data_IF_174354842366
#
_entry.id   IF_174354842366
#
_cell.length_a   1.000
_cell.length_b   1.000
_cell.length_c   1.000
_cell.angle_alpha   90.00
_cell.angle_beta   90.00
_cell.angle_gamma   90.00
#
_symmetry.space_group_name_H-M   'P 1'
#
loop_
_entity.id
_entity.type
_entity.pdbx_description
1 polymer ?
#
# COMPACT_ATOMS: atom_id res chain seq x y z
N UNK A 1 43.04 27.66 45.57
CA UNK A 1 42.38 29.13 46.11
C UNK A 1 40.90 28.96 45.47
N UNK A 2 40.10 28.83 46.82
CA UNK A 2 38.87 29.47 46.61
C UNK A 2 38.15 30.69 45.88
N UNK A 3 36.92 30.52 45.18
CA UNK A 3 35.84 31.59 45.97
C UNK A 3 35.46 31.34 45.45
N UNK A 4 33.75 31.08 46.12
CA UNK A 4 32.58 30.24 45.54
C UNK A 4 31.64 31.77 45.95
N UNK A 5 30.91 31.97 44.97
CA UNK A 5 29.54 33.17 45.36
C UNK A 5 28.35 32.29 44.53
N UNK A 6 27.58 31.82 45.59
CA UNK A 6 26.30 31.93 45.78
C UNK A 6 25.23 33.10 45.51
N UNK A 7 24.52 33.64 44.57
CA UNK A 7 23.39 34.67 44.67
C UNK A 7 22.09 33.60 44.51
N UNK A 8 21.26 33.46 45.29
CA UNK A 8 20.08 33.50 45.47
C UNK A 8 19.20 34.08 45.06
N UNK A 9 18.22 33.99 44.35
CA UNK A 9 16.96 34.90 44.08
C UNK A 9 15.72 33.75 44.15
N UNK A 10 15.08 34.19 45.28
CA UNK A 10 13.12 33.81 46.00
C UNK A 10 12.32 33.69 44.55
N UNK A 11 11.91 32.49 44.95
CA UNK A 11 10.37 32.08 44.40
C UNK A 11 9.25 33.41 44.17
N UNK A 12 8.31 33.07 43.34
CA UNK A 12 7.02 34.06 43.39
C UNK A 12 6.24 32.30 42.96
N UNK A 13 5.58 32.18 44.40
CA UNK A 13 3.98 31.43 44.09
C UNK A 13 2.97 31.95 43.21
N UNK A 14 2.53 31.90 42.51
CA UNK A 14 0.74 31.94 41.55
C UNK A 14 -0.12 30.92 41.87
N UNK A 15 -0.65 30.71 43.22
CA UNK A 15 -1.81 29.92 43.75
C UNK A 15 -2.76 30.93 43.31
N UNK A 16 -3.98 29.67 43.08
CA UNK A 16 -5.35 29.81 43.03
C UNK A 16 -6.26 30.23 41.50
N UNK A 17 -7.21 29.84 40.92
CA UNK A 17 -8.56 28.98 42.12
C UNK A 17 -8.47 28.27 41.57
N UNK A 18 -9.42 26.89 41.69
CA UNK A 18 -10.67 25.46 41.75
C UNK A 18 -11.90 26.81 41.63
N UNK A 19 -12.50 26.10 40.36
CA UNK A 19 -13.90 26.12 40.55
C UNK A 19 -13.83 24.84 39.63
N UNK A 20 -14.72 23.41 40.48
CA UNK A 20 -16.14 23.21 40.56
C UNK A 20 -17.08 23.85 39.71
N UNK A 21 -18.36 23.39 39.12
CA UNK A 21 -18.49 22.08 39.36
C UNK A 21 -19.45 21.93 37.87
N UNK A 22 -19.24 20.32 37.54
CA UNK A 22 -20.44 19.67 37.60
C UNK A 22 -22.07 20.17 36.80
N UNK A 23 -21.99 19.63 35.90
CA UNK A 23 -23.51 19.49 35.57
C UNK A 23 -23.85 19.11 33.69
N UNK A 24 -24.41 18.03 33.47
CA UNK A 24 -24.88 17.02 33.73
C UNK A 24 -24.83 15.51 32.27
N UNK A 25 -24.69 14.90 33.18
CA UNK A 25 -24.72 13.32 32.79
C UNK A 25 -26.39 13.51 32.55
N UNK A 26 -27.16 12.91 31.47
CA UNK A 26 -28.62 12.62 31.34
C UNK A 26 -28.54 11.81 29.98
N UNK A 27 -29.01 10.29 30.88
CA UNK A 27 -29.51 9.05 30.21
C UNK A 27 -30.48 9.16 28.88
N UNK A 28 -30.71 8.47 28.13
CA UNK A 28 -31.67 7.55 27.30
C UNK A 28 -32.47 8.30 26.65
N UNK A 29 -33.03 7.68 25.29
CA UNK A 29 -33.93 8.01 24.19
C UNK A 29 -33.36 7.42 22.99
N UNK A 30 -33.64 6.20 22.67
CA UNK A 30 -34.21 6.07 21.24
C UNK A 30 -35.96 6.20 20.60
N UNK A 31 -36.48 6.83 19.86
CA UNK A 31 -37.27 5.91 19.04
C UNK A 31 -36.74 6.06 17.80
N UNK A 32 -37.67 5.15 17.02
CA UNK A 32 -37.85 4.91 15.34
C UNK A 32 -38.65 6.03 15.20
N UNK A 33 -39.35 6.15 13.53
CA UNK A 33 -40.17 6.66 12.69
C UNK A 33 -39.94 7.89 12.27
N UNK A 34 -39.52 7.94 10.92
CA UNK A 34 -39.29 8.32 10.27
C UNK A 34 -39.74 7.44 8.49
N UNK A 35 -40.15 6.66 8.31
CA UNK A 35 -40.47 6.25 7.00
C UNK A 35 -42.18 6.44 6.56
N UNK A 36 -42.57 7.30 5.82
CA UNK A 36 -43.24 7.78 5.54
C UNK A 36 -43.72 8.46 4.11
N UNK A 37 -44.38 8.84 2.91
CA UNK A 37 -44.39 9.64 2.13
C UNK A 37 -43.26 9.90 1.33
N UNK A 38 -42.85 9.27 -0.25
CA UNK A 38 -43.99 9.09 -0.85
C UNK A 38 -43.30 7.94 -2.17
N UNK A 39 -44.56 6.95 -1.87
CA UNK A 39 -44.87 5.93 -3.01
C UNK A 39 -46.25 6.54 -3.63
N UNK A 40 -45.94 6.93 -4.63
CA UNK A 40 -47.20 7.01 -5.87
C UNK A 40 -46.55 6.32 -7.39
N UNK A 41 -47.35 5.27 -7.30
CA UNK A 41 -46.96 4.43 -8.31
C UNK A 41 -48.47 4.76 -9.40
N UNK A 42 -48.20 5.01 -10.92
CA UNK A 42 -49.06 4.67 -11.90
C UNK A 42 -48.26 4.44 -13.17
N UNK A 43 -48.22 2.89 -13.26
CA UNK A 43 -48.41 2.22 -14.61
C UNK A 43 -48.27 2.67 -15.81
N UNK A 44 -47.52 1.87 -16.87
CA UNK A 44 -47.03 2.44 -18.18
C UNK A 44 -47.51 2.52 -19.07
N UNK A 45 -47.25 3.02 -20.15
CA UNK A 45 -48.00 2.56 -21.59
C UNK A 45 -46.29 2.76 -22.44
N UNK A 46 -46.23 1.76 -23.59
CA UNK A 46 -45.64 1.78 -24.52
C UNK A 46 -46.33 2.28 -25.58
N UNK A 47 -45.34 3.64 -26.48
CA UNK A 47 -45.38 3.58 -27.81
C UNK A 47 -44.30 3.76 -28.72
N UNK A 48 -44.37 3.56 -29.86
CA UNK A 48 -43.51 4.20 -31.18
C UNK A 48 -43.03 4.94 -31.37
N UNK A 49 -41.96 5.42 -31.95
CA UNK A 49 -41.15 5.99 -33.37
C UNK A 49 -41.92 7.15 -33.74
N UNK A 50 -41.70 8.22 -33.97
CA UNK A 50 -41.11 8.65 -35.55
C UNK A 50 -40.68 10.11 -35.43
N UNK A 51 -39.57 10.59 -36.12
CA UNK A 51 -39.85 11.57 -36.96
C UNK A 51 -39.58 12.90 -36.77
N UNK A 52 -38.45 13.67 -37.40
CA UNK A 52 -38.30 15.01 -37.20
C UNK A 52 -37.90 16.22 -36.42
N UNK A 53 -36.92 17.30 -36.51
CA UNK A 53 -36.81 18.36 -37.63
C UNK A 53 -35.99 18.89 -37.44
N UNK A 54 -34.79 19.18 -38.28
CA UNK A 54 -33.97 19.68 -38.50
C UNK A 54 -33.76 21.46 -38.00
N UNK A 55 -32.70 21.89 -37.17
CA UNK A 55 -31.74 22.84 -38.09
C UNK A 55 -30.89 23.23 -37.02
N UNK A 56 -29.57 23.61 -37.20
CA UNK A 56 -28.79 24.36 -38.35
C UNK A 56 -27.03 23.89 -37.94
N UNK A 57 -26.30 23.72 -39.01
CA UNK A 57 -25.08 23.65 -39.20
C UNK A 57 -24.12 24.87 -38.88
N UNK A 58 -23.01 24.47 -38.29
CA UNK A 58 -21.51 25.13 -39.02
C UNK A 58 -20.73 24.20 -38.71
N UNK A 59 -19.87 23.70 -39.71
CA UNK A 59 -19.56 24.03 -40.56
C UNK A 59 -18.14 24.78 -40.72
N UNK A 60 -16.77 23.42 -40.62
CA UNK A 60 -15.50 23.67 -40.83
C UNK A 60 -14.81 22.42 -41.87
N UNK A 61 -15.20 22.60 -43.60
CA UNK A 61 -14.30 21.07 -43.81
C UNK A 61 -13.23 21.34 -44.38
N UNK A 62 -12.69 20.54 -44.89
CA UNK A 62 -11.80 20.14 -45.66
C UNK A 62 -11.74 18.91 -46.47
N UNK A 63 -12.03 18.89 -47.74
CA UNK A 63 -11.96 17.96 -49.21
C UNK A 63 -11.30 16.72 -49.12
N UNK A 64 -12.03 15.55 -49.17
CA UNK A 64 -12.32 15.31 -50.65
C UNK A 64 -11.51 14.92 -51.09
N UNK A 65 -10.93 13.46 -51.79
CA UNK A 65 -10.85 12.76 -52.66
C UNK A 65 -10.82 11.78 -52.71
N UNK A 66 -12.10 11.68 -54.24
CA UNK A 66 -12.86 10.47 -54.52
C UNK A 66 -11.89 9.18 -55.14
N UNK A 67 -12.76 7.97 -54.73
CA UNK A 67 -13.41 7.16 -55.75
C UNK A 67 -11.85 6.61 -56.64
N UNK A 68 -11.69 5.27 -56.40
CA UNK A 68 -11.47 4.18 -57.43
C UNK A 68 -12.22 2.81 -57.23
N UNK A 69 -13.17 2.11 -56.83
CA UNK A 69 -13.40 1.11 -56.66
C UNK A 69 -13.47 0.22 -58.29
N UNK A 70 -11.93 -0.64 -57.55
CA UNK A 70 -11.39 -1.26 -59.09
C UNK A 70 -12.10 -2.92 -58.49
N UNK A 71 -13.26 -3.49 -59.31
CA UNK A 71 -14.12 -4.44 -59.16
C UNK A 71 -12.55 -5.53 -60.13
N UNK A 72 -11.86 -6.40 -59.77
CA UNK A 72 -11.90 -7.69 -60.42
C UNK A 72 -12.30 -8.68 -60.07
N UNK A 73 -12.34 -9.55 -61.40
CA UNK A 73 -13.11 -10.38 -61.74
C UNK A 73 -12.91 -11.63 -60.78
N UNK A 74 -13.74 -13.08 -60.71
CA UNK A 74 -13.46 -13.75 -60.31
C UNK A 74 -12.44 -14.56 -60.88
N UNK A 75 -11.77 -15.31 -60.24
CA UNK A 75 -11.07 -16.84 -60.76
C UNK A 75 -10.79 -17.35 -59.84
N UNK A 76 -11.67 -18.58 -59.55
CA UNK A 76 -11.01 -19.33 -58.54
C UNK A 76 -10.37 -20.68 -58.78
N UNK A 77 -9.36 -20.48 -58.20
CA UNK A 77 -8.02 -21.20 -58.47
C UNK A 77 -7.80 -22.06 -57.08
N UNK A 78 -7.54 -23.49 -56.63
CA UNK A 78 -7.96 -23.90 -55.40
C UNK A 78 -6.41 -23.89 -54.97
N UNK A 79 -6.44 -24.07 -53.47
CA UNK A 79 -5.78 -25.02 -52.76
C UNK A 79 -4.50 -24.12 -51.95
N UNK A 80 -4.51 -23.24 -50.99
CA UNK A 80 -2.99 -23.97 -49.87
C UNK A 80 -4.22 -23.00 -48.53
N UNK A 81 -4.02 -23.38 -47.76
CA UNK A 81 -4.70 -22.53 -46.09
C UNK A 81 -3.43 -21.85 -45.92
N UNK A 82 -3.47 -20.21 -47.00
CA UNK A 82 -2.54 -19.12 -45.76
C UNK A 82 -3.62 -18.71 -44.74
N UNK A 83 -2.75 -19.03 -43.48
CA UNK A 83 -3.12 -18.40 -42.56
C UNK A 83 -2.53 -17.07 -43.16
N UNK A 84 -3.37 -16.03 -43.06
CA UNK A 84 -3.20 -14.44 -43.44
C UNK A 84 -3.73 -14.62 -42.08
N UNK A 85 -3.14 -13.89 -41.29
CA UNK A 85 -3.68 -12.55 -39.93
C UNK A 85 -3.99 -11.63 -41.45
N UNK A 86 -5.39 -11.61 -41.33
CA UNK A 86 -5.89 -10.22 -41.43
C UNK A 86 -5.49 -9.23 -40.20
N UNK A 87 -4.81 -8.29 -40.74
CA UNK A 87 -5.08 -6.63 -39.69
C UNK A 87 -6.31 -7.05 -39.01
N UNK A 88 -7.03 -7.21 -38.08
CA UNK A 88 -8.14 -6.39 -37.88
C UNK A 88 -8.75 -5.30 -38.28
N UNK A 89 -9.42 -4.57 -38.28
CA UNK A 89 -10.24 -3.69 -38.79
C UNK A 89 -9.70 -2.51 -37.06
N UNK A 90 -9.43 -0.97 -37.79
CA UNK A 90 -9.19 -0.18 -36.67
C UNK A 90 -10.68 0.30 -36.04
N UNK A 91 -11.65 -0.09 -36.46
CA UNK A 91 -13.15 0.23 -36.08
C UNK A 91 -13.48 -0.91 -35.22
N UNK A 92 -12.92 -2.13 -35.27
CA UNK A 92 -13.65 -3.31 -34.63
C UNK A 92 -12.43 -3.27 -33.79
N UNK A 93 -11.37 -2.94 -33.21
CA UNK A 93 -10.77 -2.93 -32.21
C UNK A 93 -11.12 -1.97 -31.17
N UNK A 94 -12.27 -1.26 -31.38
CA UNK A 94 -12.76 -0.16 -30.32
C UNK A 94 -13.60 -1.38 -29.44
N UNK A 95 -14.21 -2.30 -29.82
CA UNK A 95 -14.93 -3.30 -28.99
C UNK A 95 -13.77 -4.30 -28.15
N UNK A 96 -12.65 -4.50 -28.17
CA UNK A 96 -12.02 -5.63 -27.66
C UNK A 96 -11.77 -4.92 -26.30
N UNK A 97 -12.48 -5.65 -24.95
CA UNK A 97 -12.14 -5.70 -24.11
C UNK A 97 -10.83 -5.94 -23.79
N UNK A 98 -10.16 -4.80 -22.92
CA UNK A 98 -8.64 -5.14 -22.46
C UNK A 98 -8.54 -6.15 -21.19
N UNK A 99 -7.95 -7.52 -21.70
CA UNK A 99 -7.56 -8.49 -20.29
C UNK A 99 -7.64 -7.77 -18.66
N UNK A 100 -8.29 -8.38 -17.71
CA UNK A 100 -8.78 -7.84 -16.84
C UNK A 100 -7.44 -7.40 -15.98
N UNK A 101 -6.23 -8.00 -16.19
CA UNK A 101 -5.21 -7.66 -15.24
C UNK A 101 -4.55 -6.02 -15.81
N UNK A 102 -4.90 -6.11 -17.08
CA UNK A 102 -4.49 -4.55 -17.45
C UNK A 102 -5.54 -3.19 -16.78
N UNK A 103 -6.71 -3.91 -16.85
CA UNK A 103 -7.71 -2.78 -16.24
C UNK A 103 -7.85 -2.88 -14.95
N UNK A 104 -7.22 -3.55 -14.47
CA UNK A 104 -7.22 -3.70 -12.74
C UNK A 104 -5.83 -2.17 -12.40
N UNK A 105 -4.92 -2.20 -13.61
CA UNK A 105 -4.19 -1.12 -13.44
C UNK A 105 -4.30 0.32 -13.62
N UNK A 106 -5.52 0.34 -13.99
CA UNK A 106 -6.15 1.86 -14.19
C UNK A 106 -6.93 2.19 -12.86
N UNK A 107 -7.58 0.73 -12.78
CA UNK A 107 -8.82 1.72 -11.23
C UNK A 107 -7.79 1.32 -10.22
N UNK A 108 -8.69 1.58 -9.16
CA UNK A 108 -8.40 1.71 -7.74
C UNK A 108 -8.20 -0.43 -7.49
N UNK A 109 -7.02 -0.15 -6.17
CA UNK A 109 -6.96 -1.41 -6.23
C UNK A 109 -7.83 -2.25 -5.70
N UNK A 110 -8.72 -3.49 -6.08
CA UNK A 110 -9.59 -3.91 -5.37
C UNK A 110 -9.32 -4.71 -4.01
N UNK A 111 -9.95 -4.99 -3.38
CA UNK A 111 -9.68 -5.35 -1.92
C UNK A 111 -10.75 -6.64 -1.25
N UNK A 112 -10.21 -7.70 -0.81
CA UNK A 112 -10.77 -8.39 -0.11
C UNK A 112 -11.55 -8.20 1.14
N UNK A 113 -12.90 -8.97 1.17
CA UNK A 113 -13.29 -8.75 2.57
C UNK A 113 -12.74 -9.77 3.57
N UNK A 114 -12.90 -9.42 5.23
CA UNK A 114 -12.13 -10.32 6.45
C UNK A 114 -13.45 -10.95 6.68
N UNK A 115 -13.75 -12.19 6.95
CA UNK A 115 -14.49 -12.68 8.16
C UNK A 115 -14.40 -12.67 9.15
N UNK A 116 -13.63 -13.08 9.65
CA UNK A 116 -13.55 -12.74 11.24
C UNK A 116 -12.56 -11.39 12.05
N UNK A 117 -11.75 -10.58 10.71
CA UNK A 117 -11.44 -9.38 11.46
C UNK A 117 -10.54 -9.49 11.81
N UNK A 118 -9.28 -10.91 12.59
CA UNK A 118 -8.30 -10.59 13.28
C UNK A 118 -6.51 -10.19 12.78
N UNK A 119 -6.12 -9.13 13.13
CA UNK A 119 -5.07 -9.31 12.79
C UNK A 119 -3.90 -9.73 12.25
N UNK A 120 -3.64 -10.03 11.49
CA UNK A 120 -2.09 -11.20 11.26
C UNK A 120 -0.98 -10.59 11.15
N UNK A 121 -0.79 -9.01 10.35
CA UNK A 121 0.13 -8.43 9.81
C UNK A 121 -0.14 -6.93 9.98
N UNK A 122 0.94 -6.26 10.47
CA UNK A 122 0.63 -4.62 10.74
C UNK A 122 2.24 -3.79 10.19
N UNK A 123 2.20 -3.80 8.24
CA UNK A 123 3.70 -3.30 8.04
C UNK A 123 2.78 -1.86 8.41
N UNK A 124 3.89 -1.22 8.51
CA UNK A 124 4.26 0.28 8.93
C UNK A 124 5.36 0.40 7.77
N UNK A 125 5.33 1.62 6.63
CA UNK A 125 5.70 2.11 5.53
C UNK A 125 5.86 3.89 6.47
N UNK A 126 7.62 3.78 5.93
CA UNK A 126 7.94 5.24 6.48
C UNK A 126 8.73 6.13 5.28
N UNK A 127 8.29 7.48 4.96
CA UNK A 127 9.33 7.73 3.97
C UNK A 127 9.45 9.50 4.46
N UNK A 128 10.07 10.35 3.67
CA UNK A 128 10.27 11.84 3.77
C UNK A 128 9.20 12.31 2.27
N UNK A 129 9.36 11.48 1.35
CA UNK A 129 8.34 11.97 0.01
C UNK A 129 7.27 10.82 0.04
N UNK A 130 5.64 12.08 -0.80
CA UNK A 130 4.16 11.68 -0.05
C UNK A 130 4.37 10.84 -1.43
N UNK A 131 4.29 10.97 -2.53
CA UNK A 131 4.34 10.66 -3.90
C UNK A 131 5.07 8.56 -4.12
N UNK A 132 6.16 8.65 -3.91
CA UNK A 132 6.97 7.40 -3.51
C UNK A 132 6.26 6.58 -2.47
N UNK A 133 5.84 7.13 -1.09
CA UNK A 133 5.05 6.38 -0.10
C UNK A 133 3.54 5.57 -0.61
N UNK A 134 2.76 6.85 -0.96
CA UNK A 134 1.14 6.25 -1.42
C UNK A 134 1.46 5.51 -2.83
N UNK A 135 2.60 5.47 -4.15
CA UNK A 135 2.50 4.69 -4.80
C UNK A 135 2.81 3.30 -4.57
N UNK A 136 3.84 3.02 -3.73
CA UNK A 136 3.97 1.98 -3.01
C UNK A 136 3.06 1.16 -2.19
N UNK A 137 1.98 1.97 -1.47
CA UNK A 137 1.36 1.27 -0.79
C UNK A 137 -0.17 0.78 -1.52
N UNK A 138 -0.10 1.76 -2.86
CA UNK A 138 -1.19 0.98 -4.12
C UNK A 138 -0.57 -0.34 -4.61
N UNK A 139 0.91 -0.41 -4.80
CA UNK A 139 1.80 -1.61 -5.22
C UNK A 139 1.48 -2.76 -4.52
N UNK A 140 1.32 -2.14 -2.98
CA UNK A 140 1.23 -3.33 -2.00
C UNK A 140 0.14 -3.89 -1.83
N UNK A 141 -1.19 -3.03 -1.73
CA UNK A 141 -2.50 -3.53 -1.96
C UNK A 141 -2.72 -4.76 -2.84
N UNK A 142 -2.13 -4.09 -4.01
CA UNK A 142 -2.61 -4.89 -5.54
C UNK A 142 -1.85 -6.45 -5.33
N UNK A 143 -0.80 -6.02 -4.86
CA UNK A 143 0.13 -7.76 -4.68
C UNK A 143 -0.81 -8.59 -3.72
N UNK A 144 -1.36 -8.43 -2.47
CA UNK A 144 -2.43 -8.74 -1.48
C UNK A 144 -3.50 -9.28 -1.65
N UNK A 145 -3.94 -8.72 -3.06
CA UNK A 145 -5.30 -8.70 -3.37
C UNK A 145 -5.11 -10.32 -4.12
N UNK A 146 -4.04 -10.30 -4.54
CA UNK A 146 -4.01 -11.54 -6.04
C UNK A 146 -3.54 -12.78 -4.77
N UNK A 147 -2.95 -12.63 -3.59
CA UNK A 147 -2.52 -13.61 -3.12
C UNK A 147 -3.79 -14.37 -1.81
N UNK A 148 -5.40 -13.41 -1.95
CA UNK A 148 -6.15 -13.88 -1.51
C UNK A 148 -6.38 -13.19 0.36
N UNK A 149 -5.24 -12.08 0.17
CA UNK A 149 -5.34 -11.55 1.48
C UNK A 149 -6.25 -10.30 1.42
N UNK A 150 -7.30 -9.95 2.88
CA UNK A 150 -8.10 -8.62 2.91
C UNK A 150 -6.83 -7.74 3.56
N UNK A 151 -6.76 -6.92 2.78
CA UNK A 151 -5.90 -5.83 2.66
C UNK A 151 -6.75 -4.40 3.43
N UNK A 152 -6.73 -3.88 4.58
CA UNK A 152 -7.12 -2.55 5.13
C UNK A 152 -6.00 -1.45 4.45
N UNK A 153 -6.58 -0.94 3.80
CA UNK A 153 -5.83 0.53 3.33
C UNK A 153 -5.37 1.33 3.89
N UNK A 154 -3.94 2.18 3.11
CA UNK A 154 -3.20 3.22 3.52
C UNK A 154 -4.05 3.97 4.55
N UNK A 155 -3.75 3.20 5.86
CA UNK A 155 -4.20 4.37 7.39
C UNK A 155 -2.76 5.65 7.27
N UNK A 156 -3.10 6.84 7.36
CA UNK A 156 -2.42 8.15 7.39
C UNK A 156 -2.01 8.14 8.80
N UNK A 157 -0.96 7.28 9.32
CA UNK A 157 -0.74 7.67 10.85
C UNK A 157 0.15 8.75 10.75
N UNK A 158 -0.14 9.56 12.50
CA UNK A 158 0.47 10.92 12.16
C UNK A 158 2.10 10.98 12.25
N UNK A 159 2.25 12.28 11.39
CA UNK A 159 3.49 12.50 11.17
C UNK A 159 4.47 13.20 12.56
N UNK A 160 5.98 12.53 12.23
CA UNK A 160 6.77 13.24 13.22
C UNK A 160 7.84 13.67 12.03
N UNK A 161 7.95 15.00 13.49
CA UNK A 161 8.59 16.71 12.88
C UNK A 161 9.67 16.72 13.69
N UNK A 162 11.14 16.28 13.01
CA UNK A 162 12.18 16.56 13.99
C UNK A 162 12.65 18.38 13.31
N UNK A 163 12.61 19.37 14.37
CA UNK A 163 13.27 20.60 13.91
C UNK A 163 14.50 20.91 14.74
N UNK A 164 15.18 21.39 13.69
CA UNK A 164 16.80 22.07 14.83
C UNK A 164 16.64 22.97 13.90
N UNK A 165 17.44 24.18 14.59
CA UNK A 165 17.78 25.30 14.86
C UNK A 165 19.56 25.77 14.34
N UNK A 166 19.75 26.24 12.89
CA UNK A 166 21.12 26.17 12.97
C UNK A 166 21.59 27.79 12.51
N UNK A 167 22.67 28.39 13.24
CA UNK A 167 23.23 29.60 12.83
C UNK A 167 23.38 29.52 11.39
N UNK A 168 23.35 30.85 10.63
CA UNK A 168 23.52 30.72 8.83
C UNK A 168 25.29 30.89 8.92
N UNK A 169 25.46 31.49 9.79
CA UNK A 169 27.39 31.23 9.36
C UNK A 169 27.66 30.84 10.83
N UNK A 170 28.90 29.73 10.03
CA UNK A 170 29.86 29.18 10.68
C UNK A 170 30.27 29.59 12.43
N UNK A 171 30.21 31.50 12.24
CA UNK A 171 30.92 32.03 13.12
C UNK A 171 30.03 32.78 14.18
N UNK A 172 30.34 34.11 13.89
CA UNK A 172 29.95 34.97 15.12
C UNK A 172 28.07 35.49 14.95
N UNK A 173 27.74 35.41 13.92
CA UNK A 173 26.38 35.55 13.69
C UNK A 173 25.08 34.75 14.08
N UNK A 174 24.96 34.86 15.42
CA UNK A 174 24.19 33.96 16.42
C UNK A 174 22.69 34.47 16.08
N UNK A 175 22.98 35.88 15.74
CA UNK A 175 21.66 36.70 15.88
C UNK A 175 20.59 35.72 14.48
N UNK A 176 21.22 35.43 13.19
CA UNK A 176 21.01 34.98 12.07
C UNK A 176 21.12 33.46 12.40
N UNK A 177 19.94 33.05 12.48
CA UNK A 177 19.36 31.82 12.84
C UNK A 177 18.67 31.24 11.78
N UNK A 178 18.68 29.83 11.15
CA UNK A 178 17.76 29.45 10.49
C UNK A 178 16.69 28.04 10.59
N UNK A 179 15.63 27.98 10.61
CA UNK A 179 14.95 26.63 11.32
C UNK A 179 14.69 25.29 9.95
N UNK A 180 15.43 24.37 10.59
CA UNK A 180 15.21 23.26 9.88
C UNK A 180 13.94 21.93 10.10
N UNK A 181 13.28 21.59 9.34
CA UNK A 181 12.96 20.53 9.79
C UNK A 181 13.19 19.44 8.63
N UNK A 182 12.58 18.25 9.63
CA UNK A 182 12.81 16.61 9.10
C UNK A 182 11.03 16.18 9.36
N UNK A 183 10.49 16.24 8.00
CA UNK A 183 8.95 15.92 8.04
C UNK A 183 8.93 14.10 7.90
N UNK A 184 8.81 12.96 8.96
CA UNK A 184 8.67 11.29 8.68
C UNK A 184 7.20 11.21 8.51
N UNK A 185 6.51 11.12 6.89
CA UNK A 185 5.45 10.52 6.50
C UNK A 185 5.49 8.88 7.24
N UNK A 186 4.05 8.15 7.35
CA UNK A 186 4.00 7.19 7.96
C UNK A 186 2.60 6.95 7.52
N UNK A 187 2.34 5.54 6.58
CA UNK A 187 1.37 4.39 6.57
C UNK A 187 0.96 3.35 7.14
N UNK A 188 0.37 2.85 7.56
CA UNK A 188 -0.01 1.33 8.55
C UNK A 188 -0.69 0.72 7.28
N UNK A 189 -0.80 -0.62 7.02
CA UNK A 189 -1.68 -1.38 6.05
C UNK A 189 -1.56 -2.67 7.20
N UNK A 190 -2.51 -2.73 7.10
CA UNK A 190 -3.20 -3.63 8.15
C UNK A 190 -3.52 -5.50 7.32
N UNK A 191 -3.59 -6.51 7.50
CA UNK A 191 -3.80 -7.73 6.78
C UNK A 191 -4.47 -8.35 7.94
N UNK A 192 -6.14 -8.18 7.82
CA UNK A 192 -6.46 -9.55 8.53
C UNK A 192 -6.71 -10.87 7.95
N UNK A 193 -7.15 -11.74 8.72
CA UNK A 193 -7.16 -13.14 8.33
C UNK A 193 -6.41 -13.58 7.66
N UNK A 194 -5.05 -13.36 7.75
CA UNK A 194 -4.29 -14.03 6.52
C UNK A 194 -2.94 -15.00 6.79
N UNK A 195 -3.01 -16.27 6.12
CA UNK A 195 -2.33 -17.33 7.11
C UNK A 195 -0.69 -17.40 6.78
N UNK A 196 -0.25 -17.34 7.82
CA UNK A 196 1.29 -16.91 8.18
C UNK A 196 2.36 -17.12 6.52
N UNK A 197 2.31 -18.71 5.85
CA UNK A 197 3.00 -18.44 4.61
C UNK A 197 2.69 -17.41 3.83
N UNK A 198 1.37 -17.15 3.49
CA UNK A 198 1.30 -16.09 2.02
C UNK A 198 1.79 -15.03 2.99
N UNK A 199 0.79 -14.46 4.12
CA UNK A 199 1.81 -13.03 4.59
C UNK A 199 3.65 -12.57 4.50
N UNK A 200 4.04 -14.15 4.78
CA UNK A 200 5.86 -14.03 4.46
C UNK A 200 6.22 -13.93 3.04
N UNK A 201 5.05 -14.90 2.08
CA UNK A 201 5.74 -14.73 0.80
C UNK A 201 5.20 -13.12 0.22
N UNK A 202 3.93 -12.54 0.58
CA UNK A 202 3.59 -11.13 0.28
C UNK A 202 5.13 -10.29 0.83
N UNK A 203 5.61 -10.09 2.36
CA UNK A 203 6.90 -9.90 2.65
C UNK A 203 7.50 -9.50 1.60
N UNK A 204 7.97 -10.84 1.64
CA UNK A 204 9.19 -11.44 0.46
C UNK A 204 9.17 -10.79 -0.65
N UNK A 205 7.95 -10.37 -1.70
CA UNK A 205 7.51 -9.63 -2.59
C UNK A 205 7.71 -8.57 -2.65
N UNK A 206 7.34 -7.83 -1.41
CA UNK A 206 7.31 -6.31 -1.09
C UNK A 206 9.05 -5.95 -0.83
N UNK A 207 9.86 -6.62 -0.54
CA UNK A 207 11.33 -6.67 -0.25
C UNK A 207 12.05 -6.64 -1.50
N UNK A 208 11.86 -7.82 -2.17
CA UNK A 208 12.38 -7.61 -3.34
C UNK A 208 12.29 -6.40 -4.42
N UNK A 209 11.17 -6.23 -4.41
CA UNK A 209 10.09 -4.76 -5.27
C UNK A 209 10.03 -3.60 -4.42
N UNK A 210 11.12 -3.21 -3.00
CA UNK A 210 11.11 -2.21 -2.12
C UNK A 210 10.87 -1.09 -3.70
N UNK A 211 10.76 -0.17 -3.21
CA UNK A 211 10.47 1.46 -3.72
C UNK A 211 11.59 1.86 -3.10
N UNK A 212 12.83 3.25 -3.69
CA UNK A 212 13.49 3.86 -3.44
C UNK A 212 12.48 4.62 -2.63
N UNK A 213 14.14 4.92 -0.95
CA UNK A 213 13.30 6.41 0.15
C UNK A 213 11.97 5.68 1.16
N UNK A 214 12.15 4.17 0.65
CA UNK A 214 10.78 3.47 1.82
C UNK A 214 10.82 3.14 2.90
N UNK A 215 11.34 2.92 4.36
CA UNK A 215 11.11 2.49 5.19
C UNK A 215 10.29 1.21 5.17
N UNK A 216 10.68 -0.28 5.64
CA UNK A 216 9.68 -0.87 6.13
C UNK A 216 9.69 -1.70 7.55
N UNK A 217 8.15 -1.49 8.43
CA UNK A 217 8.63 -2.36 9.60
C UNK A 217 7.08 -3.10 9.73
N UNK A 218 7.17 -4.35 8.95
CA UNK A 218 6.08 -5.56 9.21
C UNK A 218 5.96 -5.97 11.11
N UNK A 219 5.41 -5.76 11.63
CA UNK A 219 5.26 -7.12 12.72
C UNK A 219 3.87 -8.16 12.17
N UNK A 220 4.23 -9.29 12.46
CA UNK A 220 3.61 -10.11 12.15
C UNK A 220 3.13 -11.44 13.31
N UNK A 221 1.90 -11.69 13.12
CA UNK A 221 0.86 -12.45 14.59
C UNK A 221 0.75 -13.62 14.51
N UNK A 222 1.53 -14.42 14.92
CA UNK A 222 0.79 -16.46 14.31
C UNK A 222 0.73 -16.63 15.56
N UNK A 223 -0.30 -17.81 15.78
CA UNK A 223 -0.92 -18.51 17.06
C UNK A 223 -0.42 -19.61 17.16
N UNK A 224 0.79 -19.95 18.05
CA UNK A 224 1.37 -20.66 18.81
C UNK A 224 0.41 -21.70 19.52
N UNK A 225 0.88 -23.30 19.41
CA UNK A 225 0.09 -23.81 20.58
C UNK A 225 1.22 -23.61 21.80
N UNK A 226 0.78 -24.48 23.38
CA UNK A 226 1.45 -24.11 24.66
C UNK A 226 2.66 -24.65 24.49
N UNK A 227 2.52 -25.77 23.39
CA UNK A 227 4.07 -26.77 23.60
C UNK A 227 4.91 -26.11 22.79
N UNK A 228 5.20 -24.77 21.90
CA UNK A 228 5.50 -24.74 20.89
C UNK A 228 7.08 -25.60 21.22
N UNK A 229 8.24 -25.72 21.86
CA UNK A 229 9.10 -26.82 21.92
C UNK A 229 9.23 -27.95 21.59
N UNK A 230 7.98 -29.01 21.47
CA UNK A 230 7.86 -30.30 20.81
C UNK A 230 7.84 -29.85 19.80
N UNK A 231 6.79 -28.94 19.01
CA UNK A 231 6.74 -28.91 17.75
C UNK A 231 7.73 -28.20 16.77
N UNK A 232 8.60 -27.20 17.06
CA UNK A 232 9.96 -27.11 16.83
C UNK A 232 10.42 -28.12 16.59
N UNK A 233 10.82 -29.30 17.87
CA UNK A 233 11.52 -29.79 17.40
C UNK A 233 11.21 -31.23 16.08
N UNK A 234 10.11 -31.17 16.54
CA UNK A 234 9.58 -32.02 15.51
C UNK A 234 9.26 -31.29 13.97
N UNK A 235 9.58 -30.07 13.77
CA UNK A 235 9.43 -29.34 12.69
C UNK A 235 11.04 -29.29 12.09
N UNK A 236 12.07 -29.32 13.19
CA UNK A 236 13.70 -28.90 12.45
C UNK A 236 13.97 -30.62 11.59
N UNK A 237 13.14 -31.53 11.05
CA UNK A 237 14.01 -32.64 9.71
C UNK A 237 13.33 -31.83 8.87
N UNK A 238 12.26 -31.05 8.89
CA UNK A 238 11.79 -30.77 7.64
C UNK A 238 12.29 -29.31 7.12
N UNK A 239 12.60 -28.65 7.74
CA UNK A 239 13.55 -27.27 8.37
C UNK A 239 14.70 -27.44 7.23
N UNK A 240 15.51 -28.40 8.12
CA UNK A 240 17.16 -29.09 7.99
C UNK A 240 17.39 -28.91 6.30
N UNK A 241 16.30 -29.48 5.74
CA UNK A 241 16.36 -29.88 4.11
C UNK A 241 16.36 -28.97 3.34
N UNK A 242 16.15 -27.75 3.93
CA UNK A 242 15.24 -26.26 3.35
C UNK A 242 16.48 -25.93 3.29
N UNK A 243 17.13 -25.60 4.24
CA UNK A 243 18.42 -24.89 5.61
C UNK A 243 19.64 -25.41 4.53
N UNK A 244 19.66 -26.95 4.30
CA UNK A 244 21.07 -27.38 3.45
C UNK A 244 21.17 -26.69 2.45
N UNK A 245 20.22 -26.97 1.09
CA UNK A 245 20.14 -26.16 0.39
C UNK A 245 20.46 -24.88 -0.12
N UNK A 246 20.06 -24.02 0.93
CA UNK A 246 20.50 -22.78 1.19
C UNK A 246 21.71 -22.51 1.33
N UNK A 247 22.25 -23.28 2.13
CA UNK A 247 23.36 -23.36 2.92
C UNK A 247 24.41 -24.36 1.92
N UNK A 248 24.60 -24.55 0.59
CA UNK A 248 24.93 -25.02 -0.42
C UNK A 248 25.15 -23.61 -1.32
N UNK A 249 24.17 -22.75 -1.59
CA UNK A 249 24.33 -21.27 -2.54
C UNK A 249 25.66 -20.22 -1.63
N UNK A 250 25.68 -20.56 0.10
CA UNK A 250 26.33 -19.80 0.22
C UNK A 250 28.14 -19.74 0.38
N UNK A 251 28.28 -20.84 -0.36
CA UNK A 251 29.40 -21.37 -1.11
C UNK A 251 30.90 -21.55 0.14
N UNK A 252 30.19 -21.58 1.80
CA UNK A 252 30.97 -21.70 2.34
C UNK A 252 31.84 -22.97 2.58
N UNK A 253 33.02 -23.67 1.86
CA UNK A 253 33.72 -24.75 2.19
C UNK A 253 34.17 -25.34 3.49
N UNK A 254 33.79 -24.14 4.41
CA UNK A 254 34.41 -24.77 5.70
C UNK A 254 33.32 -25.21 6.56
N UNK A 255 33.54 -26.25 7.35
CA UNK A 255 32.47 -26.65 8.01
C UNK A 255 32.75 -25.89 9.49
N UNK A 256 31.99 -25.13 10.15
CA UNK A 256 32.47 -24.42 11.38
C UNK A 256 32.21 -25.18 12.74
N UNK A 257 33.26 -25.91 12.86
CA UNK A 257 32.98 -27.29 13.40
C UNK A 257 32.85 -27.22 15.11
N UNK A 258 32.55 -26.11 15.74
CA UNK A 258 31.99 -25.83 17.03
C UNK A 258 30.86 -24.61 17.65
N UNK A 259 30.34 -25.28 18.06
CA UNK A 259 29.13 -23.82 18.76
C UNK A 259 29.28 -23.16 19.31
N UNK A 260 30.55 -23.10 19.83
CA UNK A 260 31.75 -21.79 20.53
C UNK A 260 31.98 -20.95 20.12
N UNK A 261 32.70 -21.50 18.72
CA UNK A 261 32.70 -20.09 17.72
C UNK A 261 31.75 -19.73 16.99
N UNK A 262 30.86 -20.42 16.52
CA UNK A 262 29.95 -19.77 15.98
C UNK A 262 29.13 -18.66 17.21
N UNK A 263 28.80 -18.57 18.31
CA UNK A 263 28.64 -17.87 19.48
C UNK A 263 29.51 -16.67 19.29
N UNK A 264 30.51 -17.06 19.42
CA UNK A 264 31.65 -15.43 19.58
C UNK A 264 31.35 -14.80 17.81
N UNK A 265 31.46 -15.69 16.89
CA UNK A 265 30.86 -14.79 15.48
C UNK A 265 29.47 -14.23 15.77
N UNK A 266 28.99 -15.03 15.90
CA UNK A 266 27.45 -13.96 16.58
C UNK A 266 27.56 -13.04 17.09
N UNK A 267 28.42 -12.82 18.16
CA UNK A 267 28.57 -11.84 19.14
C UNK A 267 29.26 -11.01 19.37
N UNK A 268 30.28 -11.04 17.70
CA UNK A 268 31.62 -10.09 16.79
C UNK A 268 30.02 -8.85 16.75
N UNK A 269 30.95 -7.30 16.64
CA UNK A 269 30.04 -6.21 16.69
C UNK A 269 29.20 -6.25 15.40
N UNK A 270 30.64 -6.58 14.10
CA UNK A 270 30.33 -7.08 12.54
C UNK A 270 28.31 -7.32 12.43
N UNK A 271 28.55 -8.27 13.36
CA UNK A 271 27.43 -8.78 13.25
C UNK A 271 25.89 -8.55 13.92
N UNK A 272 26.31 -7.82 14.96
CA UNK A 272 25.37 -6.61 15.90
C UNK A 272 25.13 -5.14 14.88
N UNK A 273 25.50 -4.91 14.09
CA UNK A 273 25.22 -3.56 13.56
C UNK A 273 24.72 -4.08 12.15
N UNK A 274 24.37 -4.66 11.60
CA UNK A 274 23.71 -5.63 10.57
C UNK A 274 22.65 -5.93 10.62
N UNK A 275 22.17 -6.77 11.99
CA UNK A 275 21.13 -7.27 12.59
C UNK A 275 19.83 -6.07 12.91
#
# INVERSE_FOLDING_TARGET
>A
MLIDTRTQISGHQRRSSNRRASILNRELGSPDECEQQSQHHVQGKSHKANTTSLVTADCFGVSRLDYVSIRFYSVAMGGLLAIWNELPDPDEENDVRLPRSVQTLYLQPLRREAEYGVPSCDLQLRSFSIPNLEFFCDFALRAAYYLNLPAFGPVPLPKITERWTVPKSHFIFKKSQENYERITRRRLIQIRDGHPETVQVWLAFLQKHAYYGIGMKANMWEYGSLDTGKQMDSELPSMQKSIDEKMELLGQSKVLGTVEKVKELLESERFKHTA
#
